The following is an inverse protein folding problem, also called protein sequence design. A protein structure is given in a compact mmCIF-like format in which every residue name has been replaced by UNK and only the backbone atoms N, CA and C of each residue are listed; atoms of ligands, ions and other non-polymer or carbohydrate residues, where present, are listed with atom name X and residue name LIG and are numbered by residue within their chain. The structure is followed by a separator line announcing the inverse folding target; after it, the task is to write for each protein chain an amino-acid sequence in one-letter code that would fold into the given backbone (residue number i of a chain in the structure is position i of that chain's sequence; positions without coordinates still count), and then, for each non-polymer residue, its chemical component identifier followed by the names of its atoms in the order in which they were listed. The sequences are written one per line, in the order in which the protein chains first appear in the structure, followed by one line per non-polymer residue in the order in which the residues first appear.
data_IF_054090920395
#
_entry.id   IF_054090920395
#
_cell.length_a   1.000
_cell.length_b   1.000
_cell.length_c   1.000
_cell.angle_alpha   90.00
_cell.angle_beta   90.00
_cell.angle_gamma   90.00
#
_symmetry.space_group_name_H-M   'P 1'
#
loop_
_entity.id
_entity.type
_entity.pdbx_description
1 polymer ?
#
# COMPACT_ATOMS: atom_id res chain seq x y z
N UNK A 1 74.60 -0.94 -30.94
CA UNK A 1 73.48 -1.55 -30.56
C UNK A 1 73.21 -0.33 -29.63
N UNK A 2 71.69 0.51 -30.03
CA UNK A 2 71.69 1.43 -29.54
C UNK A 2 69.79 1.28 -28.64
N UNK A 3 69.03 0.72 -27.83
CA UNK A 3 67.99 0.13 -27.38
C UNK A 3 67.06 1.57 -27.09
N UNK A 4 66.23 2.00 -27.86
CA UNK A 4 65.65 3.23 -27.59
C UNK A 4 63.76 2.07 -26.46
N UNK A 5 63.90 2.81 -25.28
CA UNK A 5 62.85 2.40 -24.73
C UNK A 5 61.60 3.09 -24.98
N UNK A 6 60.57 3.05 -25.79
CA UNK A 6 58.93 3.39 -25.23
C UNK A 6 58.89 3.35 -24.11
N UNK A 7 58.59 4.63 -23.48
CA UNK A 7 58.53 4.90 -22.31
C UNK A 7 56.72 4.91 -22.64
N UNK A 8 55.79 4.01 -22.53
CA UNK A 8 54.07 3.92 -22.39
C UNK A 8 54.00 4.60 -21.22
N UNK A 9 53.28 5.89 -21.44
CA UNK A 9 52.94 6.46 -20.21
C UNK A 9 51.29 5.86 -19.94
N UNK A 10 51.14 4.89 -18.85
CA UNK A 10 49.97 4.56 -18.33
C UNK A 10 49.73 5.48 -17.07
N UNK A 11 48.58 5.94 -17.44
CA UNK A 11 47.63 6.80 -16.88
C UNK A 11 47.43 6.25 -15.91
N UNK A 12 48.00 6.37 -14.58
CA UNK A 12 47.42 5.75 -13.25
C UNK A 12 47.06 6.85 -12.44
N UNK A 13 45.75 6.60 -11.93
CA UNK A 13 45.32 7.90 -11.11
C UNK A 13 46.07 7.58 -9.43
N UNK A 14 46.20 8.85 -9.39
CA UNK A 14 46.92 8.67 -7.83
C UNK A 14 45.72 8.28 -6.55
N UNK A 15 46.42 8.01 -5.55
CA UNK A 15 45.18 7.41 -4.81
C UNK A 15 44.72 8.47 -3.91
N UNK A 16 45.48 9.79 -3.94
CA UNK A 16 44.61 11.25 -3.60
C UNK A 16 43.69 11.88 -4.16
N UNK A 17 43.51 11.35 -5.37
CA UNK A 17 42.60 11.31 -6.70
C UNK A 17 41.62 10.18 -6.20
N UNK A 18 41.90 8.84 -6.33
CA UNK A 18 40.56 8.20 -5.52
C UNK A 18 40.19 8.79 -4.41
N UNK A 19 40.82 8.58 -3.25
CA UNK A 19 40.21 9.20 -2.40
C UNK A 19 39.21 10.65 -2.63
N UNK A 20 39.69 11.57 -3.23
CA UNK A 20 38.96 12.58 -3.48
C UNK A 20 37.99 12.49 -4.51
N UNK A 21 37.59 11.80 -5.42
CA UNK A 21 36.68 10.70 -6.13
C UNK A 21 35.34 10.43 -4.97
N UNK A 22 36.05 9.20 -4.39
CA UNK A 22 35.30 8.64 -3.45
C UNK A 22 35.04 9.60 -2.33
N UNK A 23 35.31 9.90 -1.92
CA UNK A 23 34.56 11.36 -0.66
C UNK A 23 34.07 12.46 -1.60
N UNK A 24 33.98 12.81 -3.01
CA UNK A 24 32.80 13.63 -3.24
C UNK A 24 31.41 12.58 -3.44
N UNK A 25 31.99 11.61 -4.03
CA UNK A 25 30.71 10.43 -4.28
C UNK A 25 29.87 10.08 -3.32
N UNK A 26 31.13 9.83 -1.90
CA UNK A 26 30.49 9.23 -1.05
C UNK A 26 29.13 10.90 -0.29
N UNK A 27 29.65 11.93 -0.04
CA UNK A 27 28.70 13.16 -0.09
C UNK A 27 27.36 13.29 -0.46
N UNK A 28 27.63 12.82 -1.63
CA UNK A 28 26.36 13.59 -2.80
C UNK A 28 25.50 12.55 -2.95
N UNK A 29 26.17 10.84 -2.63
CA UNK A 29 25.30 10.13 -2.41
C UNK A 29 24.23 9.94 -0.77
N UNK A 30 24.98 10.24 -0.11
CA UNK A 30 24.37 11.16 0.92
C UNK A 30 23.32 11.63 1.41
N UNK A 31 23.17 12.66 0.61
CA UNK A 31 22.48 13.52 0.07
C UNK A 31 21.29 13.14 -0.96
N UNK A 32 21.47 12.42 -1.61
CA UNK A 32 20.73 12.22 -2.94
C UNK A 32 19.71 10.73 -2.44
N UNK A 33 20.25 9.94 -2.02
CA UNK A 33 19.40 8.55 -2.02
C UNK A 33 18.33 8.40 -1.01
N UNK A 34 18.68 9.34 0.02
CA UNK A 34 17.20 9.44 0.61
C UNK A 34 15.98 9.95 0.22
N UNK A 35 16.32 11.18 -0.58
CA UNK A 35 15.25 11.90 -1.41
C UNK A 35 14.99 10.77 -3.24
N UNK A 36 15.62 10.24 -2.97
CA UNK A 36 15.50 9.15 -4.33
C UNK A 36 15.08 7.91 -3.46
N UNK A 37 15.14 7.07 -2.64
CA UNK A 37 14.25 6.46 -1.86
C UNK A 37 12.83 6.39 -1.48
N UNK A 38 12.76 7.84 -1.09
CA UNK A 38 11.21 8.62 -1.14
C UNK A 38 10.45 8.56 -2.48
N UNK A 39 11.37 8.97 -3.09
CA UNK A 39 10.46 9.44 -4.30
C UNK A 39 10.00 8.04 -5.06
N UNK A 40 10.76 7.07 -5.14
CA UNK A 40 10.45 5.56 -5.65
C UNK A 40 9.59 5.16 -5.02
N UNK A 41 9.71 5.43 -3.52
CA UNK A 41 8.62 4.39 -2.47
C UNK A 41 7.00 5.08 -2.64
N UNK A 42 7.00 6.27 -2.98
CA UNK A 42 6.12 6.98 -3.74
C UNK A 42 5.54 6.46 -4.85
N UNK A 43 5.98 6.42 -5.48
CA UNK A 43 5.77 6.11 -7.21
C UNK A 43 5.16 4.44 -7.12
N UNK A 44 5.70 3.20 -6.11
CA UNK A 44 5.21 2.45 -6.16
C UNK A 44 3.86 2.42 -4.99
N UNK A 45 4.04 2.79 -4.48
CA UNK A 45 2.72 2.68 -3.35
C UNK A 45 1.31 3.28 -4.60
N UNK A 46 1.87 4.76 -5.40
CA UNK A 46 0.80 5.60 -6.51
C UNK A 46 0.16 4.27 -7.22
N UNK A 47 1.20 3.67 -7.89
CA UNK A 47 1.09 2.39 -8.88
C UNK A 47 0.26 1.28 -8.02
N UNK A 48 0.55 0.45 -7.00
CA UNK A 48 0.50 -0.80 -6.26
C UNK A 48 -1.29 -0.18 -5.83
N UNK A 49 -1.02 1.21 -5.29
CA UNK A 49 -2.96 1.39 -4.89
C UNK A 49 -3.66 1.18 -5.99
N UNK A 50 -3.47 1.80 -7.21
CA UNK A 50 -4.04 1.96 -8.46
C UNK A 50 -4.72 0.70 -8.50
N UNK A 51 -3.78 -0.24 -8.84
CA UNK A 51 -3.85 -1.64 -9.34
C UNK A 51 -4.91 -2.12 -8.03
N UNK A 52 -4.33 -2.51 -7.32
CA UNK A 52 -5.34 -3.18 -6.02
C UNK A 52 -6.79 -2.76 -6.02
N UNK A 53 -7.07 -1.25 -6.05
CA UNK A 53 -8.77 -0.67 -6.14
C UNK A 53 -9.19 -1.57 -7.54
N UNK A 54 -8.41 -1.04 -8.81
CA UNK A 54 -8.79 -1.82 -10.09
C UNK A 54 -8.92 -3.30 -9.90
N UNK A 55 -8.13 -4.33 -9.76
CA UNK A 55 -8.36 -5.55 -9.60
C UNK A 55 -9.17 -5.88 -8.82
N UNK A 56 -9.29 -5.14 -7.55
CA UNK A 56 -10.71 -5.70 -6.63
C UNK A 56 -11.81 -5.44 -7.02
N UNK A 57 -12.06 -3.91 -7.67
CA UNK A 57 -13.38 -4.37 -8.42
C UNK A 57 -13.76 -4.67 -9.31
N UNK A 58 -12.99 -5.31 -10.36
CA UNK A 58 -12.90 -6.26 -11.10
C UNK A 58 -12.70 -7.80 -10.46
N UNK A 59 -12.48 -8.41 -9.60
CA UNK A 59 -12.86 -9.04 -8.88
C UNK A 59 -14.46 -9.17 -8.22
N UNK A 60 -15.19 -8.38 -7.91
CA UNK A 60 -16.63 -7.61 -7.47
C UNK A 60 -17.34 -8.23 -8.95
N UNK A 61 -16.71 -7.37 -9.84
CA UNK A 61 -17.49 -7.67 -11.09
C UNK A 61 -17.54 -9.25 -11.54
N UNK A 62 -16.54 -9.71 -11.98
CA UNK A 62 -16.31 -11.02 -12.22
C UNK A 62 -17.50 -12.07 -11.08
N UNK A 63 -17.30 -11.79 -10.02
CA UNK A 63 -18.05 -12.84 -8.74
C UNK A 63 -19.97 -12.49 -9.02
N UNK A 64 -19.97 -11.23 -9.25
CA UNK A 64 -21.64 -11.09 -10.06
C UNK A 64 -21.91 -11.63 -10.86
N UNK A 65 -21.29 -11.87 -12.00
CA UNK A 65 -21.44 -12.94 -13.03
C UNK A 65 -21.78 -14.25 -12.99
N UNK A 66 -21.02 -14.68 -11.85
CA UNK A 66 -21.19 -15.91 -11.57
C UNK A 66 -22.17 -16.39 -9.99
N UNK A 67 -22.13 -14.74 -9.25
CA UNK A 67 -23.34 -15.19 -8.02
C UNK A 67 -24.25 -14.05 -7.54
N UNK A 68 -24.78 -13.64 -8.90
CA UNK A 68 -25.31 -12.34 -8.81
C UNK A 68 -25.10 -11.04 -8.08
N UNK A 69 -26.06 -9.68 -8.43
CA UNK A 69 -25.12 -8.54 -7.77
C UNK A 69 -24.89 -8.32 -6.40
N UNK A 70 -24.13 -8.02 -6.16
CA UNK A 70 -23.20 -7.78 -4.08
C UNK A 70 -24.29 -7.32 -3.17
N UNK A 71 -25.57 -6.68 -3.78
CA UNK A 71 -26.90 -6.49 -3.02
C UNK A 71 -27.63 -8.05 -2.03
N UNK A 72 -27.55 -8.81 -3.20
CA UNK A 72 -27.95 -9.58 -2.76
C UNK A 72 -27.16 -11.17 -2.25
N UNK A 73 -25.69 -10.64 -2.17
CA UNK A 73 -24.90 -11.42 -1.32
C UNK A 73 -25.27 -12.05 -0.13
N UNK A 74 -24.92 -13.17 0.35
CA UNK A 74 -25.58 -13.21 1.70
C UNK A 74 -24.63 -13.18 2.54
N UNK A 75 -24.77 -12.53 3.76
CA UNK A 75 -24.33 -11.80 5.21
C UNK A 75 -23.26 -13.47 5.38
N UNK A 76 -21.99 -12.57 5.96
CA UNK A 76 -21.19 -13.17 6.55
C UNK A 76 -21.54 -14.21 7.54
N UNK A 77 -21.31 -15.13 7.81
CA UNK A 77 -21.88 -15.89 9.19
C UNK A 77 -20.40 -15.22 10.17
N UNK A 78 -20.90 -14.44 11.01
CA UNK A 78 -20.45 -13.81 13.14
C UNK A 78 -20.30 -14.78 13.35
N UNK A 79 -21.50 -15.99 13.61
CA UNK A 79 -21.45 -16.72 14.68
C UNK A 79 -20.39 -17.99 14.51
N UNK A 80 -19.74 -18.50 13.18
CA UNK A 80 -18.87 -19.13 13.33
C UNK A 80 -17.28 -18.06 12.82
N UNK A 81 -16.29 -19.47 14.09
CA UNK A 81 -14.81 -19.20 13.58
C UNK A 81 -14.00 -18.84 12.41
N UNK A 82 -15.18 -19.23 11.26
CA UNK A 82 -14.52 -19.52 9.71
C UNK A 82 -15.45 -18.74 8.70
N UNK A 83 -16.80 -18.23 9.62
CA UNK A 83 -18.05 -17.58 8.09
C UNK A 83 -17.07 -16.55 7.29
N UNK A 84 -16.70 -15.75 8.01
CA UNK A 84 -16.24 -14.76 7.24
C UNK A 84 -15.26 -15.16 5.75
N UNK A 85 -14.42 -15.76 6.10
CA UNK A 85 -13.42 -16.55 5.51
C UNK A 85 -14.40 -17.41 4.35
N UNK A 86 -14.86 -17.83 4.70
CA UNK A 86 -15.90 -18.68 4.15
C UNK A 86 -16.60 -18.04 2.80
N UNK A 87 -17.16 -16.66 3.31
CA UNK A 87 -17.59 -15.81 2.41
C UNK A 87 -16.83 -15.16 1.35
N UNK A 88 -15.16 -15.00 1.83
CA UNK A 88 -14.18 -14.54 1.34
C UNK A 88 -14.03 -15.69 -0.12
N UNK A 89 -13.68 -17.09 0.15
CA UNK A 89 -13.64 -17.60 -0.41
C UNK A 89 -14.87 -18.16 -1.36
N UNK A 90 -16.22 -18.00 -1.28
CA UNK A 90 -16.96 -17.90 -2.11
C UNK A 90 -17.58 -17.14 -3.30
N UNK A 91 -17.13 -15.70 -2.58
CA UNK A 91 -17.10 -14.79 -3.51
C UNK A 91 -16.05 -13.73 -3.74
N UNK A 92 -14.67 -13.77 -3.57
CA UNK A 92 -13.59 -13.28 -3.65
C UNK A 92 -12.41 -13.65 -3.94
N UNK A 93 -12.44 -14.59 -3.54
CA UNK A 93 -10.88 -15.67 -3.47
C UNK A 93 -10.55 -16.23 -5.08
N UNK A 94 -11.07 -16.72 -5.87
CA UNK A 94 -11.18 -16.99 -7.33
C UNK A 94 -10.86 -15.63 -8.26
N UNK A 95 -11.48 -14.68 -7.22
CA UNK A 95 -10.82 -13.70 -8.71
C UNK A 95 -9.97 -12.68 -8.05
N UNK A 96 -9.17 -12.79 -6.99
CA UNK A 96 -8.35 -12.00 -6.18
C UNK A 96 -6.85 -13.45 -6.98
N UNK A 97 -6.14 -12.50 -7.75
CA UNK A 97 -5.19 -14.29 -7.90
C UNK A 97 -3.64 -13.48 -6.55
N UNK A 98 -3.87 -14.47 -5.70
CA UNK A 98 -3.36 -13.71 -4.34
C UNK A 98 -2.48 -15.26 -4.23
N UNK A 99 -0.97 -15.05 -3.49
CA UNK A 99 -0.23 -15.88 -3.74
C UNK A 99 -0.64 -16.74 -2.17
N UNK A 100 -0.86 -16.24 -1.24
CA UNK A 100 -1.31 -16.86 0.53
C UNK A 100 -2.49 -16.38 0.77
N UNK A 101 -2.96 -17.05 1.42
CA UNK A 101 -4.18 -16.26 2.20
C UNK A 101 -4.12 -17.46 3.23
N UNK A 102 -3.81 -16.46 4.90
CA UNK A 102 -3.89 -17.01 5.98
C UNK A 102 -4.71 -16.62 6.70
N UNK A 103 -5.30 -17.29 7.96
CA UNK A 103 -5.95 -16.73 8.66
C UNK A 103 -5.57 -16.40 9.91
N UNK A 104 -6.49 -15.16 10.67
CA UNK A 104 -5.90 -14.22 11.65
C UNK A 104 -4.46 -13.93 12.08
N UNK A 105 -4.02 -13.61 10.81
CA UNK A 105 -2.90 -12.96 10.66
C UNK A 105 -2.75 -11.57 11.24
N UNK A 106 -2.53 -10.97 12.36
CA UNK A 106 -2.30 -9.56 13.00
C UNK A 106 -3.32 -8.95 12.61
N UNK A 107 -4.61 -9.79 13.47
CA UNK A 107 -5.85 -9.45 13.94
C UNK A 107 -7.00 -9.30 12.62
N UNK A 108 -6.61 -9.84 11.46
CA UNK A 108 -7.34 -9.64 10.33
C UNK A 108 -7.93 -10.94 9.83
N UNK A 109 -9.46 -11.19 9.85
CA UNK A 109 -10.06 -12.36 9.12
C UNK A 109 -9.39 -13.16 8.26
N UNK A 110 -9.00 -12.08 6.96
CA UNK A 110 -8.20 -12.67 5.61
C UNK A 110 -6.84 -12.18 5.91
N UNK A 111 -6.10 -12.62 5.07
CA UNK A 111 -4.71 -12.06 5.08
C UNK A 111 -4.06 -12.28 3.85
N UNK A 112 -4.17 -11.55 2.64
CA UNK A 112 -3.99 -12.11 1.46
C UNK A 112 -2.72 -11.12 0.66
N UNK A 113 -1.21 -11.98 0.21
CA UNK A 113 -0.45 -11.69 -0.32
C UNK A 113 -1.05 -11.52 -1.94
N UNK A 114 -0.09 -10.59 -2.38
CA UNK A 114 -0.34 -10.67 -3.56
C UNK A 114 1.69 -11.04 -4.62
N UNK A 115 1.25 -11.10 -5.54
CA UNK A 115 2.74 -11.71 -6.29
C UNK A 115 3.84 -10.74 -6.12
N UNK A 116 3.60 -9.08 -6.27
CA UNK A 116 4.13 -7.82 -6.35
C UNK A 116 4.77 -7.43 -4.86
N UNK A 117 4.50 -8.38 -3.72
CA UNK A 117 4.75 -8.12 -2.67
C UNK A 117 4.17 -6.87 -1.71
N UNK A 118 3.13 -7.04 -2.65
CA UNK A 118 1.51 -5.84 -1.41
C UNK A 118 1.00 -6.91 -1.06
N UNK A 119 -0.10 -6.39 0.10
CA UNK A 119 -0.61 -7.41 1.03
C UNK A 119 -1.65 -6.76 1.13
N UNK A 120 -2.95 -7.44 1.20
CA UNK A 120 -4.50 -6.45 2.07
C UNK A 120 -4.83 -7.49 3.42
N UNK A 121 -5.35 -6.73 4.43
CA UNK A 121 -5.92 -7.34 4.96
C UNK A 121 -7.21 -7.05 4.99
N UNK A 122 -8.50 -7.81 5.68
CA UNK A 122 -10.09 -7.54 5.66
C UNK A 122 -10.47 -7.92 7.50
N UNK A 123 -10.96 -6.93 7.62
CA UNK A 123 -11.13 -7.44 9.22
C UNK A 123 -12.77 -6.58 8.99
N UNK A 124 -13.83 -7.01 9.94
CA UNK A 124 -15.42 -6.70 10.17
C UNK A 124 -15.33 -4.88 10.28
N UNK A 125 -16.12 -4.21 9.84
CA UNK A 125 -16.42 -2.90 10.16
C UNK A 125 -17.20 -2.69 11.45
N UNK A 126 -18.55 -3.79 11.50
CA UNK A 126 -19.12 -3.43 12.82
C UNK A 126 -19.41 -4.91 12.70
N UNK A 127 -20.08 -4.76 14.21
CA UNK A 127 -20.64 -6.53 14.72
C UNK A 127 -21.83 -6.90 14.58
N UNK A 128 -22.64 -6.17 13.67
CA UNK A 128 -24.12 -6.71 13.20
C UNK A 128 -23.88 -6.99 12.13
N UNK A 129 -24.91 -8.04 11.39
CA UNK A 129 -24.98 -9.27 10.87
C UNK A 129 -25.45 -8.81 9.60
N UNK A 130 -24.22 -8.15 8.42
CA UNK A 130 -24.39 -7.38 7.60
C UNK A 130 -22.92 -7.48 6.67
N UNK A 131 -22.91 -7.53 5.28
CA UNK A 131 -21.86 -7.41 4.51
C UNK A 131 -21.17 -6.21 4.65
N UNK A 132 -20.19 -5.87 5.69
CA UNK A 132 -19.57 -4.80 6.34
C UNK A 132 -18.02 -5.25 7.06
N UNK A 133 -17.04 -4.81 5.66
CA UNK A 133 -15.44 -4.78 6.15
C UNK A 133 -14.71 -3.49 5.84
N UNK A 134 -13.65 -3.53 6.66
CA UNK A 134 -12.77 -3.03 6.69
C UNK A 134 -11.81 -3.40 5.84
N UNK A 135 -11.46 -2.61 4.94
CA UNK A 135 -9.96 -3.32 3.94
C UNK A 135 -8.19 -2.67 4.32
N UNK A 136 -7.83 -3.20 4.98
CA UNK A 136 -6.35 -2.68 4.95
C UNK A 136 -5.42 -2.94 3.77
N UNK A 137 -4.63 -2.24 2.62
CA UNK A 137 -4.51 -2.29 1.80
C UNK A 137 -2.83 -2.06 2.28
N UNK A 138 -1.85 -3.08 1.97
CA UNK A 138 -0.28 -2.59 2.13
C UNK A 138 0.36 -2.74 0.88
N UNK A 139 1.07 -1.57 0.24
CA UNK A 139 1.83 -1.39 -0.60
C UNK A 139 2.89 -2.28 -0.81
N UNK A 140 3.97 -2.70 0.36
CA UNK A 140 4.78 -3.35 0.82
C UNK A 140 4.09 -4.12 2.16
N UNK A 141 3.80 -5.66 1.58
CA UNK A 141 3.18 -6.50 2.34
C UNK A 141 4.37 -6.26 4.09
N UNK A 142 5.34 -6.49 4.08
CA UNK A 142 6.64 -6.40 5.50
C UNK A 142 6.19 -5.05 6.30
N UNK A 143 5.30 -3.89 5.60
CA UNK A 143 5.41 -3.05 7.06
C UNK A 143 4.03 -3.04 7.27
N UNK A 144 3.38 -4.02 7.50
CA UNK A 144 2.03 -5.23 8.52
C UNK A 144 2.95 -5.12 9.67
N UNK A 145 4.03 -5.97 9.78
CA UNK A 145 4.96 -6.44 10.99
C UNK A 145 4.85 -5.09 11.64
N UNK A 146 5.22 -3.95 11.06
CA UNK A 146 5.35 -2.43 12.47
C UNK A 146 3.72 -1.82 12.23
N UNK A 147 2.88 -1.63 11.68
CA UNK A 147 1.51 -1.69 11.62
C UNK A 147 0.50 -2.25 12.49
N UNK A 148 0.71 -2.85 12.86
CA UNK A 148 0.01 -4.36 13.41
C UNK A 148 0.39 -4.68 15.21
N UNK A 149 1.57 -3.87 15.36
CA UNK A 149 1.76 -3.92 16.67
C UNK A 149 1.46 -3.18 17.64
N UNK A 150 0.12 -2.24 17.74
CA UNK A 150 -0.63 -1.18 18.40
C UNK A 150 -1.15 -0.36 18.19
N UNK A 151 -2.88 -0.03 17.98
CA UNK A 151 -3.39 0.49 17.69
C UNK A 151 -2.46 2.46 17.15
N UNK A 152 -1.64 2.67 18.34
CA UNK A 152 -0.90 3.56 17.47
C UNK A 152 0.15 3.60 16.76
N UNK A 153 0.56 2.58 16.20
CA UNK A 153 1.21 2.16 15.44
C UNK A 153 0.94 1.83 13.83
N UNK A 154 -0.15 1.53 13.89
CA UNK A 154 -1.59 1.91 13.10
C UNK A 154 -1.83 2.47 12.85
N UNK A 155 -2.28 3.66 13.67
CA UNK A 155 -2.84 4.67 13.44
C UNK A 155 -1.86 6.02 12.50
N UNK A 156 -0.42 6.17 12.73
CA UNK A 156 0.58 6.15 12.27
C UNK A 156 0.60 5.60 10.82
N UNK A 157 0.58 4.17 10.53
CA UNK A 157 1.04 4.12 9.02
C UNK A 157 0.13 4.53 8.40
N UNK A 158 -1.36 4.51 8.52
CA UNK A 158 -2.74 4.95 7.78
C UNK A 158 -1.97 6.06 6.99
N UNK A 159 -2.68 5.96 6.03
CA UNK A 159 -1.67 6.97 4.98
C UNK A 159 -0.25 7.01 4.06
N UNK A 160 0.72 6.28 4.65
CA UNK A 160 1.74 6.19 4.43
C UNK A 160 2.14 4.76 3.91
N UNK A 161 2.12 3.94 4.67
CA UNK A 161 1.93 2.37 4.95
C UNK A 161 0.89 1.69 4.47
N UNK A 162 -0.19 2.37 4.92
CA UNK A 162 -1.60 1.31 5.18
C UNK A 162 -2.50 2.26 4.39
N UNK A 163 -3.59 2.14 3.46
CA UNK A 163 -4.30 2.43 2.58
C UNK A 163 -5.38 1.60 3.07
N UNK A 164 -6.80 2.35 3.51
CA UNK A 164 -8.02 1.91 4.41
C UNK A 164 -9.07 2.07 3.25
N UNK A 165 -9.51 1.12 2.97
CA UNK A 165 -11.25 1.16 2.16
C UNK A 165 -12.24 0.59 3.31
N UNK A 166 -13.96 0.61 2.91
CA UNK A 166 -14.66 -0.18 3.29
C UNK A 166 -15.40 -0.78 2.13
N UNK A 167 -15.63 -1.93 2.35
CA UNK A 167 -16.33 -2.71 1.35
C UNK A 167 -17.93 -2.92 1.98
N UNK A 168 -18.57 -2.80 1.38
CA UNK A 168 -20.03 -2.92 1.37
C UNK A 168 -21.09 -3.67 0.49
N UNK A 169 -22.52 -3.82 0.43
CA UNK A 169 -23.20 -3.68 -0.37
C UNK A 169 -22.92 -2.84 -1.78
N UNK A 170 -22.43 -1.65 -1.21
CA UNK A 170 -22.75 -0.63 -2.29
C UNK A 170 -20.95 -0.64 -3.36
N UNK A 171 -19.92 -1.88 -2.84
CA UNK A 171 -19.02 -1.93 -3.30
C UNK A 171 -17.82 -1.13 -2.82
N UNK A 172 -16.39 -1.35 -3.11
CA UNK A 172 -15.63 -0.88 -2.64
C UNK A 172 -14.87 0.50 -2.42
N UNK A 173 -14.68 1.17 -1.15
CA UNK A 173 -15.03 2.65 -1.26
C UNK A 173 -13.99 3.06 -0.23
N UNK A 174 -13.40 4.20 -0.81
CA UNK A 174 -12.18 4.62 0.29
C UNK A 174 -12.88 5.10 1.81
N UNK A 175 -12.60 5.44 2.72
CA UNK A 175 -12.54 6.19 3.91
C UNK A 175 -13.29 7.62 3.88
N UNK A 176 -14.63 7.98 3.35
CA UNK A 176 -14.65 9.71 2.94
C UNK A 176 -14.99 9.91 2.02
N UNK A 177 -15.24 8.35 1.42
CA UNK A 177 -16.00 8.49 -0.10
C UNK A 177 -15.95 9.40 -1.02
N UNK A 178 -16.41 9.58 -2.05
CA UNK A 178 -15.77 10.17 -3.39
C UNK A 178 -16.71 11.45 -3.22
N UNK A 179 -17.35 11.73 -2.62
CA UNK A 179 -17.93 13.15 -2.83
C UNK A 179 -17.76 14.58 -1.35
N UNK A 180 -16.47 14.11 -0.70
CA UNK A 180 -16.00 15.03 0.06
C UNK A 180 -14.66 16.17 -0.74
N UNK A 181 -15.08 17.46 -0.29
CA UNK A 181 -13.90 18.41 -1.09
C UNK A 181 -12.22 18.46 -0.85
N UNK A 182 -11.59 18.37 -1.76
CA UNK A 182 -10.05 17.62 -1.78
C UNK A 182 -9.57 19.13 -0.44
N UNK A 183 -9.89 19.87 -0.16
CA UNK A 183 -9.60 20.77 0.95
C UNK A 183 -9.93 19.75 2.32
N UNK A 184 -11.27 19.98 2.84
CA UNK A 184 -11.24 18.75 3.63
C UNK A 184 -10.42 17.74 4.00
N UNK A 185 -10.30 16.94 2.75
CA UNK A 185 -9.68 15.61 2.63
C UNK A 185 -7.94 15.94 3.07
N UNK A 186 -7.48 16.83 2.41
CA UNK A 186 -6.47 17.31 3.12
C UNK A 186 -6.15 17.43 4.97
N UNK A 187 -7.24 17.88 4.87
CA UNK A 187 -7.76 18.79 6.34
C UNK A 187 -7.74 17.11 7.24
N UNK A 188 -8.17 16.39 6.97
CA UNK A 188 -8.56 14.91 7.48
C UNK A 188 -7.33 14.38 7.55
N UNK A 189 -6.73 13.95 6.35
CA UNK A 189 -5.31 13.28 6.03
C UNK A 189 -4.32 13.76 7.01
N UNK A 190 -4.31 15.33 6.84
CA UNK A 190 -2.77 15.75 8.23
C UNK A 190 -3.48 16.37 9.19
N UNK A 191 -4.81 16.15 9.63
CA UNK A 191 -5.33 16.22 11.05
C UNK A 191 -4.14 15.41 12.17
N UNK A 192 -4.25 16.39 13.60
CA UNK A 192 -3.52 16.01 14.56
C UNK A 192 -3.96 14.24 14.90
N UNK A 193 -5.25 14.05 14.82
CA UNK A 193 -5.97 13.09 15.11
C UNK A 193 -5.97 12.29 14.17
N UNK A 194 -4.77 11.30 14.65
CA UNK A 194 -5.18 10.27 13.07
C UNK A 194 -5.60 9.40 13.08
N UNK A 195 -7.18 9.34 13.74
CA UNK A 195 -7.82 8.17 13.08
C UNK A 195 -8.29 8.73 12.07
N UNK A 196 -8.38 9.99 11.74
CA UNK A 196 -8.69 10.72 10.49
C UNK A 196 -8.15 10.58 9.11
N UNK A 197 -6.59 9.76 9.39
CA UNK A 197 -5.87 9.63 8.36
C UNK A 197 -5.98 8.66 7.42
N UNK A 198 -7.49 7.33 7.60
CA UNK A 198 -7.94 6.84 7.06
C UNK A 198 -8.55 7.78 5.71
N UNK A 199 -9.12 9.10 6.13
CA UNK A 199 -9.37 9.88 4.76
C UNK A 199 -7.88 9.63 3.40
N UNK A 200 -6.79 9.66 4.20
CA UNK A 200 -5.81 9.94 3.14
C UNK A 200 -6.02 9.43 1.60
N UNK A 201 -6.77 7.89 1.75
CA UNK A 201 -7.06 7.17 0.85
C UNK A 201 -7.63 7.81 -0.37
N UNK A 202 -8.71 8.43 0.26
CA UNK A 202 -10.08 9.29 -0.58
C UNK A 202 -9.42 10.33 -1.35
N UNK A 203 -8.34 11.27 -0.71
CA UNK A 203 -7.03 11.85 -1.14
C UNK A 203 -6.59 11.61 -2.18
N UNK A 204 -6.15 10.71 -2.09
CA UNK A 204 -5.30 10.14 -2.85
C UNK A 204 -5.95 9.68 -4.46
N UNK A 205 -7.51 9.12 -4.55
CA UNK A 205 -7.78 8.84 -5.60
C UNK A 205 -8.79 10.02 -5.75
N UNK A 206 -8.76 11.15 -5.13
CA UNK A 206 -9.56 12.40 -5.64
C UNK A 206 -8.34 13.15 -6.47
N UNK A 207 -7.10 12.91 -6.49
CA UNK A 207 -5.76 13.78 -6.93
C UNK A 207 -5.32 12.27 -8.11
N UNK A 208 -6.31 11.64 -8.57
CA UNK A 208 -6.18 10.51 -9.63
C UNK A 208 -4.93 9.32 -9.26
N UNK A 209 -4.86 8.99 -8.29
CA UNK A 209 -4.31 8.15 -7.61
C UNK A 209 -2.59 8.87 -7.42
N UNK A 210 -2.55 9.81 -7.55
CA UNK A 210 -1.70 11.03 -7.51
C UNK A 210 -1.39 11.00 -5.84
N UNK A 211 -0.07 11.12 -5.57
CA UNK A 211 0.53 11.74 -3.68
C UNK A 211 1.18 12.92 -4.36
N UNK A 212 -0.06 14.07 -4.01
CA UNK A 212 1.10 15.15 -4.47
C UNK A 212 1.99 15.81 -3.44
N UNK A 213 2.57 17.06 -3.96
CA UNK A 213 3.56 17.77 -2.96
C UNK A 213 3.11 18.36 -1.74
N UNK A 214 1.95 18.32 -2.11
CA UNK A 214 1.31 19.28 -1.00
C UNK A 214 0.64 17.80 0.08
N UNK A 215 1.00 17.03 0.05
CA UNK A 215 0.10 15.79 0.68
C UNK A 215 0.69 15.77 2.13
N UNK A 216 -0.13 15.51 2.87
CA UNK A 216 0.45 16.12 4.48
C UNK A 216 1.54 15.23 5.23
N UNK A 217 0.91 13.96 4.97
CA UNK A 217 2.46 13.23 5.35
C UNK A 217 3.69 12.71 4.51
N UNK A 218 4.62 12.32 4.84
CA UNK A 218 5.46 12.01 4.41
C UNK A 218 6.14 10.44 4.53
N UNK A 219 6.46 10.08 3.44
CA UNK A 219 6.47 8.46 3.05
C UNK A 219 8.17 7.77 3.49
#
# INVERSE_FOLDING_TARGET
MGGGRNLSSTLAFTLAEVLITLGIIGIVAALTLPSFIYNHRKQVVETRLKKFYTTFNQAIILSENDNGEVINWEDPDLSGASGSEDWYNKYLAKYLTTVSVSREEYDYIVWSKFSDGSAFGMRYAAKDVITSFDIYFYPFAKDVDLCMKNSTEQAQCTGTKSFTFHFSKDGLIPYGGFNISRSDLLNYCGSENKSYRNFCTALIIHDGWKINKDYPLRF
#
